data_IF_332359463656
#
_entry.id   IF_332359463656
#
_cell.length_a   1.000
_cell.length_b   1.000
_cell.length_c   1.000
_cell.angle_alpha   90.00
_cell.angle_beta   90.00
_cell.angle_gamma   90.00
#
_symmetry.space_group_name_H-M   'P 1'
#
loop_
_entity.id
_entity.type
_entity.pdbx_description
1 polymer ?
#
# COMPACT_ATOMS: atom_id res chain seq x y z
N UNK A 1 -0.26 -11.61 -7.03
CA UNK A 1 -1.51 -10.14 -7.55
C UNK A 1 -1.68 -10.43 -8.27
N UNK A 2 -1.39 -10.69 -9.12
CA UNK A 2 -2.81 -9.85 -10.26
C UNK A 2 -4.03 -10.95 -10.27
N UNK A 3 -4.15 -12.84 -10.14
CA UNK A 3 -5.02 -13.23 -10.43
C UNK A 3 -5.85 -13.25 -9.18
N UNK A 4 -5.35 -12.52 -7.66
CA UNK A 4 -6.04 -12.64 -6.66
C UNK A 4 -6.95 -11.31 -7.07
N UNK A 5 -6.34 -10.38 -7.46
CA UNK A 5 -6.87 -8.68 -7.64
C UNK A 5 -8.15 -8.98 -8.54
N UNK A 6 -8.23 -9.86 -9.72
CA UNK A 6 -8.99 -10.18 -10.90
C UNK A 6 -10.16 -10.56 -10.12
N UNK A 7 -9.90 -11.71 -9.26
CA UNK A 7 -11.14 -12.12 -8.48
C UNK A 7 -11.31 -11.80 -7.28
N UNK A 8 -10.90 -10.79 -6.83
CA UNK A 8 -11.54 -9.82 -5.61
C UNK A 8 -12.18 -8.62 -6.54
N UNK A 9 -11.55 -7.86 -7.57
CA UNK A 9 -12.33 -6.95 -8.62
C UNK A 9 -13.83 -7.39 -8.91
N UNK A 10 -14.00 -8.63 -9.41
CA UNK A 10 -15.40 -9.08 -10.08
C UNK A 10 -16.19 -9.27 -8.89
N UNK A 11 -16.02 -9.44 -7.69
CA UNK A 11 -16.55 -9.46 -6.44
C UNK A 11 -17.21 -8.59 -5.36
N UNK A 12 -15.83 -7.77 -5.54
CA UNK A 12 -16.03 -6.17 -4.96
C UNK A 12 -15.18 -5.45 -5.02
N UNK A 13 -15.21 -4.24 -6.11
CA UNK A 13 -14.87 -3.37 -6.97
C UNK A 13 -13.70 -2.28 -5.51
N UNK A 14 -14.76 -2.09 -4.32
CA UNK A 14 -14.13 -1.29 -3.27
C UNK A 14 -12.85 -2.02 -2.43
N UNK A 15 -13.02 -3.45 -2.35
CA UNK A 15 -11.69 -4.12 -1.54
C UNK A 15 -10.58 -3.99 -3.18
N UNK A 16 -11.28 -4.40 -3.91
CA UNK A 16 -9.87 -4.14 -5.21
C UNK A 16 -9.17 -3.06 -5.26
N UNK A 17 -10.02 -1.95 -4.82
CA UNK A 17 -9.25 -0.60 -4.82
C UNK A 17 -8.31 -0.21 -4.03
N UNK A 18 -8.89 -0.63 -2.96
CA UNK A 18 -7.99 -0.96 -1.32
C UNK A 18 -6.75 -2.13 -1.92
N UNK A 19 -6.84 -2.94 -2.63
CA UNK A 19 -5.65 -3.65 -2.94
C UNK A 19 -4.99 -2.64 -3.29
N UNK A 20 -5.33 -2.24 -5.04
CA UNK A 20 -4.47 -1.75 -5.96
C UNK A 20 -2.85 -0.33 -5.29
N UNK A 21 -4.35 0.08 -4.63
CA UNK A 21 -3.42 1.47 -3.55
C UNK A 21 -2.52 0.70 -2.27
N UNK A 22 -2.57 -0.94 -1.38
CA UNK A 22 -2.05 -0.81 -0.76
C UNK A 22 -0.89 -1.86 -1.71
N UNK A 23 -1.25 -2.10 -3.31
CA UNK A 23 0.20 -2.61 -3.79
C UNK A 23 0.86 -1.47 -4.30
N UNK A 24 0.78 -0.04 -4.32
CA UNK A 24 1.25 0.75 -5.38
C UNK A 24 1.92 1.80 -4.16
N UNK A 25 1.44 1.52 -2.92
CA UNK A 25 2.03 2.51 -2.05
C UNK A 25 2.06 1.91 -0.31
N UNK A 26 2.38 0.80 -0.69
CA UNK A 26 3.11 0.25 0.77
C UNK A 26 1.93 0.45 1.69
N UNK A 27 0.56 0.47 1.63
CA UNK A 27 0.09 0.28 2.76
C UNK A 27 -0.35 -0.36 3.56
N UNK A 28 -0.43 -0.06 5.07
CA UNK A 28 -1.00 -1.13 5.92
C UNK A 28 -2.41 -1.30 6.02
N UNK A 29 -3.17 -2.05 6.37
CA UNK A 29 -4.76 -2.37 5.85
C UNK A 29 -5.43 -0.80 6.56
N UNK A 30 -5.25 -0.46 7.72
CA UNK A 30 -5.60 0.55 8.33
C UNK A 30 -5.90 1.86 6.96
N UNK A 31 -4.63 1.87 6.99
CA UNK A 31 -4.21 2.82 5.89
C UNK A 31 -4.64 2.91 4.32
N UNK A 32 -4.82 1.89 3.87
CA UNK A 32 -5.26 1.30 2.67
C UNK A 32 -6.96 1.39 2.36
N UNK A 33 -7.77 0.63 3.76
CA UNK A 33 -8.82 1.18 4.14
C UNK A 33 -9.49 2.45 4.17
N UNK A 34 -8.71 3.23 4.84
CA UNK A 34 -9.24 4.54 5.23
C UNK A 34 -8.70 5.67 4.03
N UNK A 35 -7.76 5.41 2.67
CA UNK A 35 -7.38 5.89 1.77
C UNK A 35 -8.37 6.71 1.23
N UNK A 36 -9.69 6.63 1.30
CA UNK A 36 -11.09 7.30 0.38
C UNK A 36 -10.70 8.92 0.98
N UNK A 37 -10.08 9.02 2.44
CA UNK A 37 -9.99 10.74 2.93
C UNK A 37 -8.73 10.87 2.30
N UNK A 38 -8.35 10.27 1.31
CA UNK A 38 -6.88 10.99 1.11
C UNK A 38 -6.52 10.89 -0.29
N UNK A 39 -7.78 10.07 -1.27
CA UNK A 39 -7.58 9.99 -2.55
C UNK A 39 -6.68 11.27 -3.23
N UNK A 40 -8.16 12.16 -3.03
CA UNK A 40 -8.35 13.40 -3.93
C UNK A 40 -6.78 14.12 -3.45
N UNK A 41 -6.20 14.50 -2.40
CA UNK A 41 -5.13 15.11 -2.13
C UNK A 41 -3.79 13.98 -2.60
N UNK A 42 -3.83 12.99 -2.69
CA UNK A 42 -2.62 12.06 -3.35
C UNK A 42 -3.04 12.22 -5.39
N UNK A 43 -4.01 12.54 -5.82
CA UNK A 43 -3.80 12.59 -6.90
C UNK A 43 -3.77 14.14 -7.16
N UNK A 44 -3.79 15.12 -6.61
CA UNK A 44 -2.98 16.12 -6.19
C UNK A 44 -1.64 16.68 -6.42
N UNK A 45 -0.64 15.35 -5.62
CA UNK A 45 0.57 15.58 -5.01
C UNK A 45 1.03 14.76 -6.33
N UNK A 46 0.21 13.76 -7.25
CA UNK A 46 0.80 13.10 -8.46
C UNK A 46 0.91 14.17 -9.49
N UNK A 47 -0.17 14.90 -9.70
CA UNK A 47 -0.39 16.03 -11.17
C UNK A 47 0.31 17.56 -10.88
N UNK A 48 0.96 17.52 -9.72
CA UNK A 48 1.74 18.62 -8.94
C UNK A 48 3.72 18.14 -9.05
N UNK A 49 3.45 16.48 -9.62
CA UNK A 49 5.18 16.28 -10.14
C UNK A 49 5.51 15.83 -8.75
N UNK A 50 4.58 15.55 -7.39
CA UNK A 50 5.14 15.12 -5.94
C UNK A 50 6.24 13.82 -5.94
N UNK A 51 6.85 13.44 -5.92
CA UNK A 51 7.62 12.13 -5.72
C UNK A 51 7.47 11.50 -4.42
N UNK A 52 6.75 11.52 -3.62
CA UNK A 52 6.11 10.90 -2.51
C UNK A 52 4.67 11.85 -2.24
N UNK A 53 3.61 10.22 -1.46
CA UNK A 53 2.34 11.04 -0.74
C UNK A 53 2.66 11.03 0.60
N UNK A 54 1.82 11.66 0.63
CA UNK A 54 1.35 11.48 2.57
C UNK A 54 -0.16 10.95 2.74
N UNK A 55 0.80 10.12 3.92
CA UNK A 55 -0.28 9.02 4.41
C UNK A 55 -0.50 9.81 5.78
N UNK A 56 -1.91 9.93 6.17
CA UNK A 56 -2.25 10.54 7.51
C UNK A 56 -3.22 9.88 8.15
N UNK A 57 -4.62 9.02 7.60
CA UNK A 57 -5.30 8.54 8.26
C UNK A 57 -5.06 6.70 8.27
N UNK A 58 -5.51 5.64 9.50
CA UNK A 58 -5.41 4.98 9.78
C UNK A 58 -3.64 4.37 9.79
N UNK A 59 -3.17 5.06 9.97
CA UNK A 59 -1.28 5.13 10.77
C UNK A 59 -1.34 4.65 12.34
N UNK A 60 -0.12 4.08 12.49
CA UNK A 60 0.23 3.65 13.38
C UNK A 60 0.10 4.41 14.40
N UNK A 61 -0.38 4.99 15.54
CA UNK A 61 0.04 5.30 17.03
C UNK A 61 -0.60 6.90 15.92
N UNK A 62 -0.76 7.18 15.17
CA UNK A 62 -1.75 8.49 14.86
C UNK A 62 -0.48 9.40 13.72
N UNK A 63 0.81 8.96 13.62
CA UNK A 63 2.08 9.21 13.21
C UNK A 63 1.24 9.40 11.76
N UNK A 64 1.86 10.67 11.56
CA UNK A 64 1.72 10.62 9.61
C UNK A 64 3.20 9.63 9.33
N UNK A 65 3.15 9.61 7.73
CA UNK A 65 4.63 9.47 6.67
C UNK A 65 4.15 9.81 5.59
N UNK A 66 5.33 9.80 5.14
CA UNK A 66 5.32 9.68 3.50
C UNK A 66 5.74 8.44 2.96
N UNK A 67 5.25 8.08 1.75
CA UNK A 67 5.51 7.12 1.26
C UNK A 67 5.67 7.41 -0.44
N UNK A 68 7.30 7.17 -1.16
CA UNK A 68 7.70 7.61 -1.98
C UNK A 68 6.61 7.03 -3.53
N UNK A 69 6.52 7.32 -4.64
CA UNK A 69 6.07 7.00 -5.66
C UNK A 69 7.25 6.28 -6.08
N UNK A 70 7.43 4.96 -6.52
CA UNK A 70 8.03 3.94 -7.17
C UNK A 70 7.71 4.54 -8.49
N UNK A 71 6.42 4.04 -9.10
CA UNK A 71 6.01 3.82 -10.43
C UNK A 71 4.90 5.22 -10.15
N UNK A 72 4.94 6.01 -11.08
CA UNK A 72 3.92 7.41 -11.13
C UNK A 72 2.85 6.94 -11.96
N UNK A 73 3.12 6.34 -13.37
CA UNK A 73 1.76 5.76 -13.73
C UNK A 73 0.77 4.41 -13.29
N UNK A 74 1.83 3.96 -12.52
CA UNK A 74 0.88 2.79 -11.88
C UNK A 74 0.28 3.22 -10.44
N UNK A 75 0.68 4.23 -9.89
CA UNK A 75 0.35 4.81 -8.99
C UNK A 75 -1.02 5.93 -8.91
N UNK A 76 -0.55 6.71 -10.20
CA UNK A 76 -2.06 7.82 -10.73
C UNK A 76 -3.34 6.25 -11.33
N UNK A 77 -2.86 5.09 -11.86
CA UNK A 77 -4.06 4.46 -12.22
C UNK A 77 -4.34 4.06 -11.12
N UNK A 78 -3.76 3.63 -9.79
CA UNK A 78 -4.60 3.07 -8.75
C UNK A 78 -5.42 3.99 -8.09
N UNK A 79 -4.92 5.29 -7.98
CA UNK A 79 -5.72 6.56 -7.93
C UNK A 79 -6.93 7.19 -8.16
N UNK A 80 -7.00 6.87 -9.76
CA UNK A 80 -8.12 7.09 -10.44
C UNK A 80 -9.12 5.85 -10.78
N UNK A 81 -8.77 4.83 -10.28
CA UNK A 81 -9.62 3.72 -10.08
C UNK A 81 -10.23 3.88 -8.51
N UNK A 82 -9.49 4.11 -7.73
CA UNK A 82 -10.33 4.18 -6.50
C UNK A 82 -11.07 5.51 -6.33
N UNK A 83 -10.88 6.60 -7.18
CA UNK A 83 -12.10 7.65 -7.37
C UNK A 83 -13.20 7.47 -8.19
N UNK A 84 -12.84 6.43 -9.23
CA UNK A 84 -14.26 6.34 -9.70
C UNK A 84 -14.82 5.00 -9.00
N UNK A 85 -14.51 4.37 -8.18
CA UNK A 85 -15.08 3.61 -7.15
C UNK A 85 -15.84 4.39 -6.12
N UNK A 86 -14.88 5.53 -5.74
CA UNK A 86 -15.61 6.09 -4.31
C UNK A 86 -16.84 6.99 -5.10
N UNK A 87 -16.63 7.33 -6.48
CA UNK A 87 -18.53 7.65 -7.03
C UNK A 87 -19.57 6.84 -7.05
N UNK A 88 -18.92 5.77 -7.33
CA UNK A 88 -20.02 4.72 -7.46
C UNK A 88 -20.79 4.51 -5.63
N UNK A 89 -19.81 4.73 -5.16
CA UNK A 89 -19.62 3.94 -3.74
C UNK A 89 -19.77 5.10 -2.52
N UNK A 90 -20.80 6.26 -2.40
CA UNK A 90 -20.98 7.40 -1.51
C UNK A 90 -19.91 7.79 -0.85
N UNK A 91 -19.04 7.57 -1.64
CA UNK A 91 -17.54 8.37 -1.27
C UNK A 91 -16.82 7.45 -0.55
N UNK A 92 -17.18 6.21 -0.18
CA UNK A 92 -16.23 5.06 0.34
C UNK A 92 -15.90 4.00 -0.53
N UNK A 93 -14.68 3.64 -0.23
CA UNK A 93 -14.30 2.33 -1.18
C UNK A 93 -14.85 0.91 -0.34
N UNK A 94 -14.78 0.90 1.13
CA UNK A 94 -15.57 -0.24 1.61
C UNK A 94 -16.72 0.46 2.13
N UNK A 95 -18.16 0.32 1.71
CA UNK A 95 -18.76 1.29 2.46
C UNK A 95 -19.35 0.11 3.46
N UNK A 96 -18.88 0.25 4.90
CA UNK A 96 -20.04 -0.09 5.68
C UNK A 96 -20.08 0.99 7.14
N UNK A 97 -20.44 0.36 7.57
CA UNK A 97 -20.70 1.57 9.13
C UNK A 97 -19.65 2.05 10.08
N UNK A 98 -18.62 0.98 10.18
CA UNK A 98 -17.48 1.55 10.80
C UNK A 98 -16.16 1.15 10.40
N UNK A 99 -15.31 1.18 10.84
CA UNK A 99 -14.06 0.93 10.31
C UNK A 99 -13.45 -0.54 10.18
N UNK A 100 -13.98 -0.96 11.66
CA UNK A 100 -14.37 -2.43 12.05
C UNK A 100 -14.24 -3.21 10.97
N UNK A 101 -16.07 -3.24 10.71
CA UNK A 101 -16.64 -3.51 9.52
C UNK A 101 -15.81 -3.88 8.24
N UNK A 102 -15.26 -2.34 7.84
CA UNK A 102 -14.77 -2.22 6.56
C UNK A 102 -13.27 -2.80 6.45
N UNK A 103 -12.57 -2.79 7.54
CA UNK A 103 -11.15 -4.29 7.63
C UNK A 103 -11.49 -5.12 7.83
N UNK A 104 -12.78 -6.08 8.28
CA UNK A 104 -13.24 -7.06 8.30
C UNK A 104 -13.60 -7.61 6.73
N UNK A 105 -14.78 -6.87 6.41
CA UNK A 105 -14.92 -7.16 4.93
C UNK A 105 -13.60 -7.29 3.68
N UNK A 106 -12.43 -6.54 3.85
CA UNK A 106 -11.62 -6.03 3.28
C UNK A 106 -10.61 -7.80 3.49
N UNK A 107 -10.64 -7.89 4.97
CA UNK A 107 -9.78 -9.21 5.25
C UNK A 107 -10.44 -10.71 4.84
N UNK A 108 -11.42 -10.11 4.73
CA UNK A 108 -12.60 -11.73 3.78
C UNK A 108 -12.54 -11.82 3.05
N UNK A 109 -12.19 -10.92 1.37
CA UNK A 109 -12.46 -10.95 0.07
C UNK A 109 -10.92 -11.33 0.11
N UNK A 110 -9.95 -10.46 0.60
CA UNK A 110 -8.32 -11.08 0.38
C UNK A 110 -8.21 -12.55 0.88
N UNK A 111 -8.62 -12.67 1.73
CA UNK A 111 -8.49 -14.16 2.02
C UNK A 111 -8.96 -15.11 1.49
N UNK A 112 -10.35 -15.27 1.05
CA UNK A 112 -10.61 -15.91 -0.16
C UNK A 112 -10.19 -16.15 -1.56
N UNK A 113 -9.31 -14.96 -2.14
CA UNK A 113 -8.56 -14.80 -3.07
C UNK A 113 -7.71 -15.12 -2.95
N UNK A 114 -6.98 -15.84 -1.84
CA UNK A 114 -5.73 -16.71 -1.97
C UNK A 114 -4.94 -16.23 -1.14
N UNK A 115 -4.60 -14.77 -0.84
CA UNK A 115 -3.93 -14.07 -0.03
C UNK A 115 -4.06 -14.35 1.80
N UNK A 116 -3.71 -15.35 2.23
CA UNK A 116 -3.74 -16.13 3.02
C UNK A 116 -2.34 -16.28 3.77
N UNK A 117 -2.20 -16.89 5.22
CA UNK A 117 -1.36 -16.88 5.94
C UNK A 117 -0.13 -15.15 6.35
N UNK A 118 1.21 -15.69 7.05
CA UNK A 118 1.72 -14.43 7.26
C UNK A 118 2.30 -13.59 6.32
N UNK A 119 2.27 -14.26 5.06
CA UNK A 119 2.71 -13.06 3.94
C UNK A 119 1.55 -12.49 3.24
N UNK A 120 0.65 -12.95 3.69
CA UNK A 120 -0.78 -12.17 2.79
C UNK A 120 -0.80 -10.76 2.88
N UNK A 121 -1.02 -9.74 4.44
CA UNK A 121 -0.99 -8.54 4.04
C UNK A 121 0.63 -8.27 3.92
N UNK A 122 1.39 -8.77 4.24
CA UNK A 122 2.98 -8.36 3.90
C UNK A 122 3.17 -8.87 2.29
N UNK A 123 2.04 -9.04 1.37
CA UNK A 123 2.84 -9.61 0.03
C UNK A 123 2.61 -8.62 -1.02
N UNK A 124 1.63 -7.16 -0.74
CA UNK A 124 1.41 -6.17 -1.39
C UNK A 124 2.61 -5.38 -0.55
N UNK A 125 3.02 -5.29 0.79
CA UNK A 125 4.29 -4.18 1.26
C UNK A 125 5.09 -4.72 0.79
N UNK A 126 5.80 -6.13 0.72
CA UNK A 126 6.62 -6.48 0.04
C UNK A 126 6.92 -6.24 -1.75
N UNK A 127 6.03 -7.01 -2.51
CA UNK A 127 6.17 -6.04 -3.34
C UNK A 127 6.88 -4.54 -3.56
N UNK A 128 6.11 -3.96 -2.54
CA UNK A 128 6.20 -2.28 -2.74
C UNK A 128 7.76 -1.92 -2.39
N UNK A 129 8.26 -2.96 -1.36
CA UNK A 129 9.46 -2.51 -0.74
C UNK A 129 10.41 -2.98 -1.99
N UNK A 130 10.19 -4.06 -2.14
CA UNK A 130 11.64 -4.71 -3.52
C UNK A 130 10.95 -3.30 -4.68
N UNK A 131 10.21 -2.75 -4.85
CA UNK A 131 10.48 -1.58 -5.91
C UNK A 131 11.06 -0.72 -5.52
N UNK A 132 10.22 -0.39 -4.08
CA UNK A 132 11.23 0.79 -3.15
C UNK A 132 12.70 0.79 -3.18
N UNK A 133 13.05 -0.56 -3.26
CA UNK A 133 14.56 -1.10 -2.77
C UNK A 133 15.46 -0.70 -4.08
N UNK A 134 14.74 -1.28 -5.33
CA UNK A 134 15.08 -0.96 -6.59
C UNK A 134 15.04 0.81 -7.29
N UNK A 135 14.19 1.30 -6.68
CA UNK A 135 14.22 2.80 -7.18
C UNK A 135 15.42 3.19 -6.21
N UNK A 136 15.65 3.40 -4.97
CA UNK A 136 16.62 3.92 -4.50
C UNK A 136 17.83 3.46 -4.90
N UNK A 137 18.44 2.23 -5.21
CA UNK A 137 19.28 1.73 -6.12
C UNK A 137 19.73 2.54 -7.28
N UNK A 138 18.64 2.55 -8.20
CA UNK A 138 19.16 3.51 -9.28
C UNK A 138 18.84 5.07 -8.72
N UNK A 139 19.12 5.53 -7.70
CA UNK A 139 19.55 6.99 -7.26
C UNK A 139 20.84 6.88 -6.59
N UNK A 140 21.54 5.61 -5.96
CA UNK A 140 22.45 5.68 -5.89
C UNK A 140 23.02 5.82 -4.35
N UNK A 141 21.87 5.48 -3.81
CA UNK A 141 21.58 5.55 -2.49
C UNK A 141 22.28 4.15 -2.03
N UNK A 142 23.07 4.37 -0.70
CA UNK A 142 23.78 3.14 -0.16
C UNK A 142 22.83 2.07 0.36
N UNK A 143 23.40 0.55 0.66
CA UNK A 143 22.57 -0.20 0.86
C UNK A 143 21.83 0.40 2.39
N UNK A 144 22.68 0.76 3.31
CA UNK A 144 22.44 1.57 4.98
C UNK A 144 21.38 2.19 4.12
N UNK A 145 20.95 3.07 3.63
CA UNK A 145 20.36 4.49 3.48
C UNK A 145 19.02 3.92 2.36
N UNK A 146 19.22 3.22 1.74
CA UNK A 146 18.10 2.19 1.43
C UNK A 146 17.04 1.47 2.13
N UNK A 147 17.91 0.91 3.06
CA UNK A 147 16.80 -0.03 4.07
C UNK A 147 16.10 1.03 4.94
N UNK A 148 16.98 2.27 5.13
CA UNK A 148 16.29 3.11 6.33
C UNK A 148 14.91 3.62 5.75
N UNK A 149 15.28 4.10 4.15
CA UNK A 149 14.63 4.77 3.40
C UNK A 149 12.97 4.01 3.63
N UNK A 150 13.18 2.54 2.77
CA UNK A 150 12.15 1.13 2.88
C UNK A 150 11.42 1.65 4.26
N UNK A 151 12.19 1.19 5.05
CA UNK A 151 11.58 1.49 6.63
C UNK A 151 10.74 2.59 6.43
N UNK A 152 10.84 3.63 6.40
CA UNK A 152 10.74 5.30 6.42
C UNK A 152 9.13 5.30 5.55
N UNK A 153 9.37 4.86 4.22
CA UNK A 153 8.36 4.39 3.72
C UNK A 153 7.17 3.70 4.36
N UNK A 154 7.47 2.30 4.55
CA UNK A 154 6.73 1.17 5.24
C UNK A 154 6.03 1.86 6.46
N UNK A 155 6.63 2.86 7.14
CA UNK A 155 6.11 3.63 8.06
C UNK A 155 6.58 2.87 9.45
N UNK A 156 8.02 2.52 9.57
CA UNK A 156 8.46 1.61 11.03
C UNK A 156 9.94 2.41 11.51
N UNK A 157 9.42 3.78 10.78
CA UNK A 157 11.49 4.32 11.60
C UNK A 157 12.31 4.10 10.53
N UNK A 158 13.51 4.86 10.75
CA UNK A 158 14.68 5.27 10.37
C UNK A 158 15.56 3.77 11.08
N UNK A 159 15.18 3.94 12.34
CA UNK A 159 16.27 2.47 13.23
C UNK A 159 15.68 0.88 12.78
N UNK A 160 14.71 0.72 12.09
CA UNK A 160 13.95 -0.25 11.66
C UNK A 160 14.92 -1.07 10.09
N UNK A 161 16.19 -0.31 9.35
CA UNK A 161 16.52 -1.17 8.08
C UNK A 161 16.98 -2.39 8.48
N UNK A 162 17.46 -2.96 9.14
CA UNK A 162 18.18 -4.14 9.22
C UNK A 162 16.60 -5.47 9.57
N UNK A 163 15.61 -5.02 10.30
CA UNK A 163 14.71 -5.76 10.00
C UNK A 163 13.65 -5.16 9.37
N UNK A 164 13.74 -4.63 8.45
CA UNK A 164 13.23 -4.49 7.38
C UNK A 164 13.85 -5.59 6.27
N UNK A 165 15.33 -5.41 5.96
CA UNK A 165 15.98 -6.53 5.63
C UNK A 165 15.46 -8.11 5.71
N UNK A 166 15.52 -7.91 6.67
CA UNK A 166 14.99 -9.96 7.42
C UNK A 166 13.24 -10.05 7.24
N UNK A 167 12.72 -8.87 6.72
CA UNK A 167 11.13 -9.52 6.48
C UNK A 167 10.93 -9.27 5.05
N UNK A 168 11.50 -8.17 4.80
CA UNK A 168 11.32 -8.00 3.43
C UNK A 168 12.02 -8.76 2.18
N UNK A 169 13.42 -8.83 3.00
CA UNK A 169 14.52 -8.98 1.51
C UNK A 169 15.03 -10.85 2.07
N UNK A 170 14.38 -11.54 2.71
CA UNK A 170 15.19 -12.89 2.84
C UNK A 170 14.91 -13.03 1.77
N UNK A 171 16.26 -13.90 1.17
CA UNK A 171 16.47 -14.42 -0.11
C UNK A 171 16.12 -16.28 1.22
N UNK A 172 14.87 -17.07 -0.09
CA UNK A 172 14.72 -18.36 0.03
C UNK A 172 16.17 -19.51 -0.43
N UNK A 173 17.33 -18.87 -0.09
CA UNK A 173 18.45 -19.59 0.46
C UNK A 173 18.77 -20.26 1.39
N UNK A 174 17.80 -19.50 2.84
CA UNK A 174 18.34 -19.40 3.95
C UNK A 174 17.11 -20.49 4.68
N UNK A 175 16.73 -21.54 4.04
CA UNK A 175 15.97 -22.68 4.48
C UNK A 175 16.56 -24.12 3.54
#
# INVERSE_FOLDING_TARGET
FQKAFMKVEKNNRGVAAVMLLSYTLGLRNKEAVESCKSVMTWKRAIESGQDSVRVVFGTKGGRPRNTVIVNRDAVRRAINYAESVMKENNGKLIDRPDIRKALDTYRYHVRRAGLTGEKAPHSMRYHFSQEARAFYENKGYSEREIYAQVSMDLGHGDGRGRYVKQVYFRSDHDE
#
